data_IF_801022344064
#
_entry.id   IF_801022344064
#
_cell.length_a   1.000
_cell.length_b   1.000
_cell.length_c   1.000
_cell.angle_alpha   90.00
_cell.angle_beta   90.00
_cell.angle_gamma   90.00
#
_symmetry.space_group_name_H-M   'P 1'
#
loop_
_entity.id
_entity.type
_entity.pdbx_description
1 polymer ?
#
# COMPACT_ATOMS: atom_id res chain seq x y z
N UNK A 1 -20.03 4.35 11.47
CA UNK A 1 -20.55 5.04 10.32
C UNK A 1 -21.70 5.41 9.98
N UNK A 2 -22.89 4.14 10.15
CA UNK A 2 -23.91 4.69 9.82
C UNK A 2 -24.50 5.91 10.66
N UNK A 3 -24.35 6.32 12.00
CA UNK A 3 -24.76 7.12 12.56
C UNK A 3 -24.19 8.13 12.42
N UNK A 4 -23.34 8.33 12.28
CA UNK A 4 -22.44 9.39 11.41
C UNK A 4 -22.86 9.83 10.25
N UNK A 5 -22.87 9.45 9.35
CA UNK A 5 -23.62 9.37 7.98
C UNK A 5 -24.48 9.84 8.28
N UNK A 6 -25.92 9.59 9.12
CA UNK A 6 -27.49 10.37 9.16
C UNK A 6 -27.04 11.95 9.95
N UNK A 7 -25.96 11.75 10.79
CA UNK A 7 -25.80 12.78 12.01
C UNK A 7 -25.23 14.15 10.58
N UNK A 8 -24.21 13.88 9.85
CA UNK A 8 -23.92 14.39 8.59
C UNK A 8 -24.99 14.89 7.93
N UNK A 9 -25.75 13.83 7.46
CA UNK A 9 -26.77 13.81 6.23
C UNK A 9 -27.93 15.36 7.00
N UNK A 10 -28.18 15.19 8.43
CA UNK A 10 -29.19 16.42 8.59
C UNK A 10 -28.25 17.56 9.00
N UNK A 11 -27.29 17.67 8.64
CA UNK A 11 -26.52 19.48 8.86
C UNK A 11 -27.21 19.94 7.52
N UNK A 12 -27.34 19.09 6.15
CA UNK A 12 -27.57 19.40 4.77
C UNK A 12 -29.06 19.22 4.57
N UNK A 13 -29.75 19.19 5.57
CA UNK A 13 -31.34 18.79 5.56
C UNK A 13 -31.91 20.06 4.86
N UNK A 14 -32.90 19.77 3.71
CA UNK A 14 -33.71 21.34 3.67
C UNK A 14 -32.52 21.86 2.62
N UNK A 15 -31.63 21.38 2.42
CA UNK A 15 -30.64 21.56 0.91
C UNK A 15 -30.88 21.39 -0.32
N UNK A 16 -30.85 21.73 -1.65
CA UNK A 16 -30.92 20.85 -2.63
C UNK A 16 -29.62 20.14 -2.83
N UNK A 17 -28.96 18.89 -2.90
CA UNK A 17 -28.13 17.94 -3.70
C UNK A 17 -27.65 18.43 -4.60
N UNK A 18 -26.78 19.52 -4.81
CA UNK A 18 -25.96 19.70 -5.74
C UNK A 18 -24.31 18.68 -5.54
N UNK A 19 -23.78 19.37 -7.10
CA UNK A 19 -22.37 18.44 -6.68
C UNK A 19 -21.65 19.55 -5.87
N UNK A 20 -21.47 20.36 -5.50
CA UNK A 20 -21.06 21.36 -4.30
C UNK A 20 -21.39 20.63 -2.90
N UNK A 21 -22.79 20.86 -2.90
CA UNK A 21 -23.48 19.77 -1.45
C UNK A 21 -22.61 18.45 -1.27
N UNK A 22 -23.10 17.68 -2.25
CA UNK A 22 -21.88 16.19 -2.15
C UNK A 22 -20.54 16.20 -1.85
N UNK A 23 -19.69 17.01 -2.26
CA UNK A 23 -18.17 17.17 -2.27
C UNK A 23 -18.11 17.84 -0.94
N UNK A 24 -18.83 18.86 0.18
CA UNK A 24 -18.61 19.19 1.21
C UNK A 24 -18.82 18.22 2.07
N UNK A 25 -20.41 17.03 1.97
CA UNK A 25 -20.82 15.97 2.77
C UNK A 25 -19.35 15.04 2.98
N UNK A 26 -19.50 14.50 1.83
CA UNK A 26 -18.02 13.74 1.74
C UNK A 26 -16.83 13.99 2.72
N UNK A 27 -16.12 15.27 2.14
CA UNK A 27 -14.94 16.07 3.11
C UNK A 27 -15.32 16.15 4.37
N UNK A 28 -16.34 16.19 5.03
CA UNK A 28 -16.80 16.31 6.28
C UNK A 28 -17.38 14.56 6.77
N UNK A 29 -17.68 13.82 6.36
CA UNK A 29 -17.93 12.36 6.92
C UNK A 29 -16.64 11.67 6.52
N UNK A 30 -15.68 12.27 5.61
CA UNK A 30 -14.35 11.50 5.45
C UNK A 30 -13.12 12.71 5.19
N UNK A 31 -12.75 12.87 6.35
CA UNK A 31 -11.54 14.06 6.20
C UNK A 31 -10.38 13.33 5.60
N UNK A 32 -9.29 14.20 5.41
CA UNK A 32 -8.30 13.65 4.82
C UNK A 32 -7.31 13.53 6.02
N UNK A 33 -7.24 12.22 5.87
CA UNK A 33 -6.27 11.66 7.19
C UNK A 33 -5.38 11.07 6.51
N UNK A 34 -4.93 11.27 5.51
CA UNK A 34 -3.33 11.12 5.06
C UNK A 34 -2.26 11.02 6.27
N UNK A 35 -1.45 10.01 5.99
CA UNK A 35 -0.47 10.62 7.26
C UNK A 35 0.74 11.75 7.06
N UNK A 36 0.88 12.54 7.74
CA UNK A 36 2.15 13.15 8.01
C UNK A 36 3.41 12.58 7.33
N UNK A 37 3.56 12.27 6.09
CA UNK A 37 4.75 11.74 5.86
C UNK A 37 6.19 12.46 6.06
N UNK A 38 6.32 13.82 6.75
CA UNK A 38 7.38 14.43 7.07
C UNK A 38 7.64 13.69 8.30
N UNK A 39 6.68 13.41 9.51
CA UNK A 39 6.62 12.78 10.16
C UNK A 39 7.99 11.80 10.87
N UNK A 40 7.83 10.87 9.63
CA UNK A 40 8.56 9.46 9.50
C UNK A 40 9.98 9.54 9.28
N UNK A 41 10.44 11.14 9.08
CA UNK A 41 11.82 11.41 8.33
C UNK A 41 13.00 11.33 7.40
N UNK A 42 13.78 11.02 7.18
CA UNK A 42 14.65 11.07 5.71
C UNK A 42 15.54 9.77 6.51
N UNK A 43 15.78 8.49 5.92
CA UNK A 43 17.26 8.39 5.77
C UNK A 43 17.66 7.34 4.85
N UNK A 44 19.68 8.00 5.29
CA UNK A 44 20.11 7.78 4.28
C UNK A 44 21.15 6.23 4.40
N UNK A 45 20.91 5.70 3.52
CA UNK A 45 21.84 4.68 3.23
C UNK A 45 22.87 3.97 1.79
N UNK A 46 24.24 4.40 1.96
CA UNK A 46 25.27 4.36 0.88
C UNK A 46 24.51 5.85 -0.06
N UNK A 47 24.63 5.06 -1.11
CA UNK A 47 24.01 6.45 -2.21
C UNK A 47 22.59 6.48 -2.05
N UNK A 48 21.53 6.02 -1.12
CA UNK A 48 20.21 5.26 -1.11
C UNK A 48 20.09 6.35 -0.08
N UNK A 49 18.33 7.15 -0.48
CA UNK A 49 17.75 7.95 0.11
C UNK A 49 16.34 7.09 0.59
N UNK A 50 15.80 6.90 1.84
CA UNK A 50 14.63 6.58 2.03
C UNK A 50 13.68 6.96 2.65
N UNK A 51 12.86 7.55 2.24
CA UNK A 51 11.48 8.16 3.12
C UNK A 51 10.11 8.00 2.77
N UNK A 52 9.14 8.16 3.52
CA UNK A 52 7.56 7.74 3.18
C UNK A 52 7.24 9.16 2.50
N UNK A 53 6.41 8.97 1.42
CA UNK A 53 5.72 9.74 0.06
C UNK A 53 4.67 9.72 -0.43
N UNK A 54 3.49 10.97 -0.21
CA UNK A 54 2.35 10.17 -0.98
C UNK A 54 2.67 9.77 -2.35
N UNK A 55 1.72 8.97 -2.17
CA UNK A 55 1.52 8.07 -3.54
C UNK A 55 0.99 8.75 -4.44
N UNK A 56 -0.39 9.51 -4.00
CA UNK A 56 -0.42 10.68 -5.08
C UNK A 56 0.28 11.65 -5.81
N UNK A 57 1.27 11.98 -5.25
CA UNK A 57 2.90 12.71 -5.62
C UNK A 57 3.96 11.96 -6.40
N UNK A 58 3.61 10.75 -5.99
CA UNK A 58 4.93 9.44 -6.95
C UNK A 58 4.29 8.91 -7.89
N UNK A 59 2.90 8.53 -7.60
CA UNK A 59 2.16 7.89 -8.73
C UNK A 59 2.62 7.87 -10.13
N UNK A 60 3.18 8.89 -10.39
CA UNK A 60 4.01 8.87 -11.79
C UNK A 60 4.99 7.83 -12.37
N UNK A 61 6.02 8.20 -11.29
CA UNK A 61 7.10 7.88 -11.11
C UNK A 61 6.81 5.94 -10.47
N UNK A 62 6.14 5.80 -9.83
CA UNK A 62 5.49 4.47 -9.43
C UNK A 62 4.73 3.66 -10.55
N UNK A 63 4.71 3.64 -11.56
CA UNK A 63 4.00 2.91 -12.73
C UNK A 63 5.29 2.07 -13.52
N UNK A 64 6.00 2.85 -13.28
CA UNK A 64 7.28 2.14 -13.96
C UNK A 64 7.48 0.35 -12.97
N UNK A 65 7.84 0.95 -11.84
CA UNK A 65 7.79 0.11 -10.94
C UNK A 65 6.97 -1.29 -10.71
N UNK A 66 5.92 -0.84 -10.90
CA UNK A 66 4.42 -1.27 -10.50
C UNK A 66 4.54 -2.54 -11.66
N UNK A 67 4.85 -2.50 -12.78
CA UNK A 67 4.93 -2.81 -14.25
C UNK A 67 5.97 -3.51 -14.19
N UNK A 68 7.23 -3.58 -13.63
CA UNK A 68 8.38 -4.63 -13.23
C UNK A 68 7.80 -5.29 -12.37
N UNK A 69 7.36 -5.05 -11.37
CA UNK A 69 7.23 -5.79 -10.56
C UNK A 69 6.20 -6.86 -10.90
N UNK A 70 4.92 -6.67 -11.61
CA UNK A 70 4.06 -7.44 -11.94
C UNK A 70 4.61 -8.48 -12.70
N UNK A 71 5.30 -8.03 -13.44
CA UNK A 71 5.82 -9.07 -14.43
C UNK A 71 6.91 -9.88 -13.88
N UNK A 72 7.35 -9.76 -12.48
CA UNK A 72 7.66 -10.53 -11.48
C UNK A 72 6.97 -11.29 -10.55
N UNK A 73 6.03 -11.51 -10.52
CA UNK A 73 4.95 -11.90 -9.29
C UNK A 73 4.15 -13.13 -10.45
N UNK A 74 3.73 -13.48 -9.47
CA UNK A 74 2.74 -15.04 -9.50
C UNK A 74 1.56 -14.26 -10.52
N UNK A 75 1.04 -13.05 -10.13
CA UNK A 75 -0.06 -12.23 -10.75
C UNK A 75 0.33 -12.11 -12.04
N UNK A 76 1.49 -12.22 -13.09
CA UNK A 76 1.78 -11.67 -13.89
C UNK A 76 1.68 -13.30 -14.53
N UNK A 77 1.74 -14.44 -13.88
CA UNK A 77 1.65 -15.31 -14.10
C UNK A 77 0.25 -16.58 -14.43
N UNK A 78 -0.69 -15.84 -14.27
CA UNK A 78 -2.32 -16.07 -14.03
C UNK A 78 -2.92 -15.59 -15.11
N UNK A 79 -2.12 -14.78 -16.05
CA UNK A 79 -2.87 -14.35 -17.43
C UNK A 79 -4.00 -12.80 -17.29
N UNK A 80 -4.50 -12.71 -16.07
CA UNK A 80 -5.18 -11.62 -15.44
C UNK A 80 -4.43 -10.16 -16.21
N UNK A 81 -4.81 -8.72 -16.67
CA UNK A 81 -4.32 -8.23 -16.75
C UNK A 81 -3.69 -6.94 -15.54
N UNK A 82 -2.70 -6.17 -15.58
CA UNK A 82 -2.69 -5.55 -14.73
C UNK A 82 -2.83 -4.14 -14.76
N UNK A 83 -4.30 -4.25 -14.21
CA UNK A 83 -5.07 -2.84 -13.94
C UNK A 83 -5.16 -2.56 -12.46
N UNK A 84 -4.22 -1.88 -12.17
CA UNK A 84 -4.14 -1.65 -10.57
C UNK A 84 -4.66 -0.26 -10.63
N UNK A 85 -6.33 -0.48 -9.46
CA UNK A 85 -7.43 0.68 -9.23
C UNK A 85 -6.67 1.68 -8.00
N UNK A 86 -5.99 2.88 -9.32
CA UNK A 86 -5.42 3.96 -8.69
C UNK A 86 -6.31 4.23 -7.79
N UNK A 87 -7.48 4.21 -7.76
CA UNK A 87 -8.51 5.56 -7.01
C UNK A 87 -8.53 4.75 -5.72
N UNK A 88 -9.02 3.53 -5.27
CA UNK A 88 -8.50 3.02 -4.52
C UNK A 88 -7.66 3.10 -3.53
N UNK A 89 -6.56 3.13 -4.23
CA UNK A 89 -5.17 3.52 -3.52
C UNK A 89 -5.33 4.68 -3.46
N UNK A 90 -5.61 5.73 -3.65
CA UNK A 90 -5.42 7.00 -3.49
C UNK A 90 -6.45 7.21 -1.78
N UNK A 91 -7.97 6.94 -2.09
CA UNK A 91 -8.50 6.77 -0.86
C UNK A 91 -7.84 6.37 -0.05
N UNK A 92 -7.22 4.83 0.09
CA UNK A 92 -6.54 4.17 1.08
C UNK A 92 -5.61 5.27 1.81
N UNK A 93 -5.11 5.82 1.05
CA UNK A 93 -3.62 7.07 1.41
C UNK A 93 -4.70 8.18 1.97
N UNK A 94 -5.68 8.68 1.36
CA UNK A 94 -6.25 9.75 1.87
C UNK A 94 -7.00 9.16 3.58
N UNK A 95 -7.26 8.07 3.80
CA UNK A 95 -7.52 7.38 4.80
C UNK A 95 -6.82 7.39 5.97
N UNK A 96 -5.68 7.81 5.65
CA UNK A 96 -4.42 7.65 6.70
C UNK A 96 -4.41 5.38 6.62
N UNK A 97 -4.48 5.07 5.52
CA UNK A 97 -4.65 3.54 5.87
C UNK A 97 -3.10 2.87 4.38
N UNK A 98 -2.66 4.03 4.21
CA UNK A 98 -1.72 3.73 3.21
C UNK A 98 -0.44 4.06 3.81
N UNK A 99 0.84 3.12 3.61
CA UNK A 99 1.79 3.95 4.01
C UNK A 99 2.97 3.31 2.36
N UNK A 100 3.21 4.31 2.15
CA UNK A 100 4.20 4.26 1.05
C UNK A 100 5.67 4.76 0.86
N UNK A 101 6.54 3.93 1.11
CA UNK A 101 8.00 3.52 1.50
C UNK A 101 8.63 4.17 0.42
N UNK A 102 9.58 5.03 -0.42
CA UNK A 102 10.39 4.79 -1.58
C UNK A 102 11.71 4.58 -1.25
N UNK A 103 12.87 4.52 -1.82
CA UNK A 103 13.92 4.34 -2.32
C UNK A 103 14.36 5.22 -3.18
N UNK A 104 15.14 6.17 -3.31
CA UNK A 104 16.06 6.84 -4.45
C UNK A 104 16.87 7.04 -4.16
N UNK A 105 17.73 6.67 -5.92
CA UNK A 105 19.32 6.68 -5.76
C UNK A 105 19.80 8.13 -5.67
N UNK A 106 21.18 8.75 -5.18
CA UNK A 106 22.14 9.90 -5.40
C UNK A 106 21.08 11.25 -6.63
N UNK A 107 20.73 10.50 -7.29
CA UNK A 107 19.98 11.32 -8.76
C UNK A 107 18.92 11.64 -8.37
N UNK A 108 18.18 11.13 -7.66
CA UNK A 108 16.59 11.22 -6.66
C UNK A 108 15.91 10.38 -7.49
N UNK A 109 16.19 9.33 -8.16
CA UNK A 109 15.42 8.82 -9.45
C UNK A 109 15.07 7.39 -8.32
N UNK A 110 13.64 7.42 -8.39
CA UNK A 110 12.87 6.52 -7.33
C UNK A 110 13.32 4.67 -8.25
N UNK A 111 13.99 4.12 -7.51
CA UNK A 111 14.68 3.00 -7.99
C UNK A 111 14.00 1.64 -6.92
N UNK A 112 13.12 1.59 -6.43
CA UNK A 112 12.51 0.86 -4.88
C UNK A 112 11.82 1.59 -4.26
N UNK A 113 10.97 0.23 -3.86
CA UNK A 113 9.63 0.97 -2.64
C UNK A 113 9.23 -0.03 -2.28
N UNK A 114 8.53 0.07 -0.90
CA UNK A 114 7.74 -1.08 -0.17
C UNK A 114 6.36 -0.44 0.23
N UNK A 115 5.49 -0.61 0.02
CA UNK A 115 3.71 -0.35 0.08
C UNK A 115 3.51 -1.67 1.50
N UNK A 116 2.71 -0.63 2.61
CA UNK A 116 2.32 -1.67 3.28
C UNK A 116 0.66 -1.18 4.06
N UNK A 117 0.16 -1.59 3.42
CA UNK A 117 -1.67 -1.07 4.56
C UNK A 117 -1.78 -1.28 5.58
N UNK A 118 -2.56 -0.52 6.36
CA UNK A 118 -2.56 0.02 8.01
C UNK A 118 -4.07 -0.41 8.25
N UNK A 119 -4.17 -0.97 8.82
CA UNK A 119 -5.90 -1.69 8.78
C UNK A 119 -5.70 -2.24 10.24
N UNK A 120 -7.02 -1.99 10.81
CA UNK A 120 -7.24 -1.95 12.37
C UNK A 120 -8.09 -3.67 12.45
N UNK A 121 -7.32 -4.48 13.28
CA UNK A 121 -7.90 -6.13 13.44
C UNK A 121 -9.22 -5.86 14.07
N UNK A 122 -10.54 -6.02 13.32
CA UNK A 122 -11.90 -6.36 13.74
C UNK A 122 -11.96 -7.43 15.28
N UNK A 123 -11.12 -8.06 15.64
CA UNK A 123 -10.93 -9.15 16.77
C UNK A 123 -10.29 -8.45 17.35
N UNK A 124 -9.21 -7.94 17.54
CA UNK A 124 -8.40 -7.60 18.29
C UNK A 124 -8.09 -5.64 18.67
N UNK A 125 -8.92 -5.22 17.91
CA UNK A 125 -8.94 -3.48 17.31
C UNK A 125 -7.52 -3.01 17.68
N UNK A 126 -6.99 -3.62 17.05
CA UNK A 126 -5.23 -3.21 16.96
C UNK A 126 -4.74 -2.75 15.76
N UNK A 127 -4.34 -1.74 15.86
CA UNK A 127 -3.16 -1.30 14.36
C UNK A 127 -2.46 -2.46 13.93
N UNK A 128 -2.62 -2.75 12.30
CA UNK A 128 -2.04 -3.76 12.03
C UNK A 128 -1.45 -3.46 10.28
N UNK A 129 -0.11 -3.65 10.22
CA UNK A 129 0.62 -3.01 9.02
C UNK A 129 0.38 -4.73 7.95
N UNK A 130 0.31 -4.96 6.54
CA UNK A 130 0.38 -6.00 5.65
C UNK A 130 1.01 -5.08 5.12
N UNK A 131 2.33 -6.13 4.29
CA UNK A 131 2.72 -5.85 2.87
C UNK A 131 1.87 -5.77 1.72
N UNK A 132 1.86 -5.00 0.91
CA UNK A 132 1.05 -4.79 -0.13
C UNK A 132 2.04 -5.08 -1.66
N UNK A 133 2.81 -4.48 -1.39
CA UNK A 133 4.08 -4.85 -2.80
C UNK A 133 5.81 -4.06 -1.75
N UNK A 134 6.56 -5.12 -2.50
CA UNK A 134 7.78 -4.95 -2.57
C UNK A 134 8.77 -5.14 -3.83
N UNK A 135 9.58 -3.91 -3.71
CA UNK A 135 9.70 -3.75 -5.27
C UNK A 135 11.11 -3.04 -5.37
N UNK A 136 12.62 -3.92 -5.88
CA UNK A 136 13.84 -2.93 -6.30
C UNK A 136 14.03 -3.14 -7.79
N UNK A 137 14.20 -2.39 -8.55
CA UNK A 137 14.82 -2.25 -10.12
C UNK A 137 15.70 -3.00 -9.74
N UNK A 138 16.19 -4.11 -10.55
CA UNK A 138 17.26 -5.33 -10.62
C UNK A 138 18.29 -4.23 -11.02
N UNK A 139 18.68 -3.65 -11.33
CA UNK A 139 19.68 -2.65 -11.53
C UNK A 139 20.44 -1.93 -10.43
N UNK A 140 19.87 -1.85 -9.31
CA UNK A 140 19.92 -1.51 -7.99
C UNK A 140 20.27 -2.90 -7.13
N UNK A 141 19.36 -3.72 -7.65
CA UNK A 141 19.99 -5.21 -6.20
C UNK A 141 21.20 -5.29 -6.24
N UNK A 142 21.34 -5.41 -4.71
CA UNK A 142 22.73 -5.61 -4.29
C UNK A 142 22.87 -5.33 -3.04
N UNK A 143 23.90 -5.88 -2.13
CA UNK A 143 24.18 -5.79 -0.49
C UNK A 143 22.67 -5.86 -0.09
N UNK A 144 22.57 -4.96 1.17
CA UNK A 144 21.55 -4.23 2.07
C UNK A 144 20.66 -3.36 1.60
N UNK A 145 20.46 -3.26 0.58
CA UNK A 145 19.50 -2.12 0.08
C UNK A 145 18.08 -2.36 0.53
N UNK A 146 17.71 -3.69 -0.35
CA UNK A 146 16.07 -3.96 0.52
C UNK A 146 16.38 -4.36 1.81
N UNK A 147 16.60 -5.07 2.17
CA UNK A 147 16.59 -5.27 3.55
C UNK A 147 16.63 -3.89 4.77
N UNK A 148 17.43 -3.01 4.22
CA UNK A 148 17.16 -1.59 4.77
C UNK A 148 16.50 -0.76 4.69
N UNK A 149 15.67 -1.09 3.33
CA UNK A 149 14.42 -0.18 2.99
C UNK A 149 13.28 -0.88 3.32
N UNK A 150 12.97 -2.56 3.54
CA UNK A 150 12.35 -3.12 4.98
C UNK A 150 11.97 -2.48 5.88
N UNK A 151 13.21 -2.10 6.68
CA UNK A 151 13.56 -1.92 8.12
C UNK A 151 13.18 -0.87 8.09
N UNK A 152 13.39 -0.09 7.56
CA UNK A 152 12.69 1.80 7.58
C UNK A 152 11.40 1.59 7.28
N UNK A 153 10.70 0.22 6.67
CA UNK A 153 8.93 0.73 6.29
C UNK A 153 8.73 0.03 7.66
N UNK A 154 9.17 -0.93 8.21
CA UNK A 154 8.76 -1.30 9.78
C UNK A 154 8.86 -0.54 10.69
N UNK A 155 9.76 0.32 10.76
CA UNK A 155 10.16 1.46 11.47
C UNK A 155 8.83 2.46 11.49
N UNK A 156 8.63 2.70 10.03
CA UNK A 156 7.06 3.71 9.72
C UNK A 156 5.93 3.09 10.02
N UNK A 157 5.84 1.68 10.08
CA UNK A 157 4.73 1.18 10.31
C UNK A 157 4.47 1.05 11.94
N UNK A 158 5.34 0.62 12.51
CA UNK A 158 5.54 0.94 14.20
C UNK A 158 5.23 2.52 14.38
N UNK A 159 5.77 3.38 14.33
CA UNK A 159 6.00 4.83 14.06
C UNK A 159 4.32 5.67 14.10
N UNK A 160 3.33 4.70 12.96
CA UNK A 160 2.32 4.71 12.73
C UNK A 160 1.54 4.22 13.70
N UNK A 161 1.81 3.59 14.90
CA UNK A 161 1.18 2.90 15.62
C UNK A 161 0.82 1.33 15.51
N UNK A 162 0.92 1.01 14.58
CA UNK A 162 1.32 -0.74 14.08
C UNK A 162 1.86 -1.51 15.46
N UNK A 163 1.22 -2.54 15.65
CA UNK A 163 1.52 -3.79 16.76
C UNK A 163 1.99 -4.99 16.34
N UNK A 164 1.66 -5.47 15.02
CA UNK A 164 1.67 -6.24 14.36
C UNK A 164 2.17 -6.18 12.88
N UNK A 165 2.86 -6.81 12.29
CA UNK A 165 3.66 -6.84 10.42
C UNK A 165 3.52 -7.77 10.42
N UNK A 166 2.48 -8.01 8.81
CA UNK A 166 2.18 -9.13 8.39
C UNK A 166 3.20 -8.99 6.94
N UNK A 167 3.85 -10.07 6.71
CA UNK A 167 4.54 -10.12 5.01
C UNK A 167 4.07 -11.47 4.31
N UNK A 168 3.42 -11.14 3.15
CA UNK A 168 3.05 -12.21 2.65
C UNK A 168 4.67 -12.25 1.73
N UNK A 169 4.92 -13.79 1.78
CA UNK A 169 6.33 -14.38 0.88
C UNK A 169 5.61 -15.23 0.04
N UNK A 170 6.32 -14.83 -1.62
CA UNK A 170 5.80 -16.11 -2.50
C UNK A 170 6.71 -16.95 -2.27
N UNK A 171 6.29 -18.36 -2.87
CA UNK A 171 7.40 -18.97 -3.60
C UNK A 171 8.69 -19.05 -4.36
N UNK A 172 7.77 -18.25 -5.62
CA UNK A 172 8.77 -17.32 -6.71
C UNK A 172 10.04 -16.70 -6.51
N UNK A 173 9.93 -15.65 -5.46
CA UNK A 173 10.73 -14.21 -5.52
C UNK A 173 11.43 -14.60 -4.32
N UNK A 174 11.61 -15.92 -3.50
CA UNK A 174 12.62 -15.51 -2.21
C UNK A 174 12.67 -14.88 -1.35
N UNK A 175 11.61 -14.06 -0.91
CA UNK A 175 11.32 -12.86 0.03
C UNK A 175 11.37 -13.31 1.38
N UNK A 176 10.88 -14.56 1.38
CA UNK A 176 10.78 -15.68 2.49
C UNK A 176 12.56 -15.43 3.49
N UNK A 177 13.48 -15.37 2.83
CA UNK A 177 14.88 -15.59 3.39
C UNK A 177 15.38 -14.21 3.93
N UNK A 178 14.74 -13.47 3.26
CA UNK A 178 14.58 -11.98 4.08
C UNK A 178 13.91 -11.80 5.30
N UNK A 179 12.74 -12.53 5.28
CA UNK A 179 11.66 -12.20 6.12
C UNK A 179 12.11 -12.77 7.33
N UNK A 180 12.89 -14.13 7.28
CA UNK A 180 13.58 -14.85 7.90
C UNK A 180 14.66 -14.04 8.91
N UNK A 181 15.69 -13.24 7.94
CA UNK A 181 17.06 -12.79 8.27
C UNK A 181 16.15 -11.72 9.28
N UNK A 182 14.66 -10.81 9.32
CA UNK A 182 14.23 -9.96 9.74
C UNK A 182 13.63 -10.51 11.22
N UNK A 183 14.13 -11.65 11.16
CA UNK A 183 13.03 -12.11 12.59
C UNK A 183 11.13 -12.59 12.59
N UNK A 184 10.39 -12.16 11.38
CA UNK A 184 9.26 -12.73 10.69
C UNK A 184 9.06 -13.95 11.45
N UNK A 185 8.25 -14.83 12.15
CA UNK A 185 7.83 -16.27 11.94
C UNK A 185 6.81 -16.64 11.47
N UNK A 186 6.77 -17.57 10.51
CA UNK A 186 5.37 -18.14 10.03
C UNK A 186 4.35 -18.32 10.60
N UNK A 187 3.24 -17.92 9.99
CA UNK A 187 2.41 -17.88 11.13
C UNK A 187 1.03 -18.83 10.79
N UNK A 188 0.96 -18.31 9.07
CA UNK A 188 -0.15 -18.92 8.79
C UNK A 188 0.50 -19.94 7.05
N UNK A 189 -0.38 -20.39 6.01
CA UNK A 189 -0.17 -21.07 4.70
C UNK A 189 -1.15 -20.11 3.95
N UNK A 190 -0.96 -19.76 2.77
CA UNK A 190 -1.71 -18.88 2.02
C UNK A 190 -1.89 -19.68 0.50
N UNK A 191 -3.29 -20.06 0.25
CA UNK A 191 -4.09 -20.93 -0.66
C UNK A 191 -4.42 -20.19 -2.01
N UNK A 192 -3.63 -20.18 -3.17
CA UNK A 192 -4.56 -19.82 -4.39
C UNK A 192 -5.11 -20.88 -5.28
N UNK A 193 -6.40 -20.47 -5.13
CA UNK A 193 -7.20 -21.16 -6.02
C UNK A 193 -7.88 -20.21 -7.19
N UNK A 194 -7.25 -20.02 -8.64
CA UNK A 194 -7.70 -19.61 -9.36
C UNK A 194 -8.96 -20.21 -10.17
N UNK A 195 -9.80 -19.06 -10.36
CA UNK A 195 -10.86 -19.30 -10.72
C UNK A 195 -10.66 -18.96 -12.26
N UNK A 196 -11.07 -20.16 -13.55
CA UNK A 196 -11.17 -19.75 -14.48
C UNK A 196 -12.34 -18.44 -15.19
N UNK A 197 -12.21 -18.13 -16.04
CA UNK A 197 -13.31 -16.89 -16.30
C UNK A 197 -14.54 -17.59 -16.82
N UNK A 198 -15.53 -17.70 -16.54
CA UNK A 198 -17.04 -18.21 -16.48
C UNK A 198 -16.34 -17.93 -18.44
N UNK A 199 -17.16 -18.73 -18.92
CA UNK A 199 -17.65 -18.39 -20.37
C UNK A 199 -19.12 -18.19 -20.29
N UNK A 200 -19.52 -17.00 -19.84
CA UNK A 200 -21.02 -16.86 -19.84
C UNK A 200 -21.68 -17.28 -20.57
N UNK A 201 -22.66 -17.97 -20.86
CA UNK A 201 -23.49 -18.54 -21.66
C UNK A 201 -24.06 -17.23 -22.47
N UNK A 202 -23.83 -17.61 -23.85
CA UNK A 202 -24.78 -16.83 -25.01
C UNK A 202 -25.94 -16.75 -24.35
N UNK A 203 -26.65 -15.82 -24.13
CA UNK A 203 -27.91 -15.65 -24.35
C UNK A 203 -28.23 -14.93 -25.28
N UNK A 204 -28.38 -15.10 -26.55
CA UNK A 204 -29.05 -14.77 -27.40
C UNK A 204 -30.63 -14.08 -27.54
#
# INVERSE_FOLDING_TARGET
>A
MRKQFCEHLAVYAGQTLTQEVALALVRDLFPDASLDVASFGVVQYGEFTFQVEQLRDVWGEMQQLHTEHHMQTDMGMTGYAFTPDRDDLLERERAGRLLQCTARNKNGLLVGHMRAYLTTSIQTNTLVASDAAFYVTPAYRGGFMALRLWQFTEACAVAAGAKEIYCETRLVNGVDKMAKRLNYKPVAMVHCKIIPKHIGANHG
#
